data_IF_422605477594
#
_entry.id   IF_422605477594
#
_cell.length_a   1.000
_cell.length_b   1.000
_cell.length_c   1.000
_cell.angle_alpha   90.00
_cell.angle_beta   90.00
_cell.angle_gamma   90.00
#
_symmetry.space_group_name_H-M   'P 1'
#
loop_
_entity.id
_entity.type
_entity.pdbx_description
1 polymer ?
#
# COMPACT_ATOMS: atom_id res chain seq x y z
N UNK A 1 41.17 -27.18 -11.30
CA UNK A 1 39.95 -26.53 -10.56
C UNK A 1 38.58 -26.43 -11.25
N UNK A 2 37.45 -27.24 -10.85
CA UNK A 2 37.28 -27.06 -11.68
C UNK A 2 35.68 -26.89 -10.79
N UNK A 3 35.49 -25.48 -10.23
CA UNK A 3 34.65 -24.95 -9.31
C UNK A 3 33.30 -24.65 -10.02
N UNK A 4 32.33 -25.74 -10.23
CA UNK A 4 30.78 -25.13 -10.65
C UNK A 4 29.87 -25.19 -8.87
N UNK A 5 29.52 -24.27 -8.36
CA UNK A 5 28.56 -24.57 -7.57
C UNK A 5 27.40 -24.39 -7.77
N UNK A 6 27.08 -25.70 -7.73
CA UNK A 6 25.70 -26.33 -7.97
C UNK A 6 24.86 -25.88 -6.44
N UNK A 7 24.18 -24.85 -6.59
CA UNK A 7 23.11 -24.23 -6.10
C UNK A 7 22.01 -24.88 -6.72
N UNK A 8 21.48 -26.06 -6.85
CA UNK A 8 20.11 -26.30 -6.77
C UNK A 8 19.59 -27.11 -5.71
N UNK A 9 18.99 -25.67 -4.74
CA UNK A 9 18.24 -25.83 -3.45
C UNK A 9 16.78 -25.34 -3.69
N UNK A 10 16.28 -25.55 -4.98
CA UNK A 10 14.69 -25.13 -5.03
C UNK A 10 13.83 -25.87 -4.31
N UNK A 11 13.94 -25.83 -2.89
CA UNK A 11 12.69 -26.13 -2.11
C UNK A 11 11.87 -25.83 -2.34
N UNK A 12 11.13 -26.07 -3.44
CA UNK A 12 9.65 -26.22 -3.89
C UNK A 12 8.39 -26.65 -2.65
N UNK A 13 8.32 -25.34 -1.95
CA UNK A 13 7.66 -25.74 -0.66
C UNK A 13 5.99 -25.87 -1.65
N UNK A 14 5.09 -26.96 -1.44
CA UNK A 14 4.17 -27.74 -1.87
C UNK A 14 2.72 -26.77 -1.36
N UNK A 15 3.22 -25.65 -2.05
CA UNK A 15 1.83 -24.88 -1.79
C UNK A 15 0.79 -25.35 -2.89
N UNK A 16 -0.60 -25.72 -2.45
CA UNK A 16 -1.71 -25.66 -2.96
C UNK A 16 -1.86 -24.53 -3.58
N UNK A 17 -2.64 -25.16 -5.39
CA UNK A 17 -2.31 -24.32 -6.28
C UNK A 17 -3.14 -23.03 -6.21
N UNK A 18 -2.42 -22.20 -5.86
CA UNK A 18 -2.80 -20.83 -6.14
C UNK A 18 -3.90 -20.76 -7.51
N UNK A 19 -4.57 -19.87 -7.33
CA UNK A 19 -6.01 -19.16 -7.92
C UNK A 19 -5.08 -18.66 -9.42
N UNK A 20 -4.92 -19.08 -10.50
CA UNK A 20 -4.11 -18.31 -11.39
C UNK A 20 -4.95 -16.37 -11.20
N UNK A 21 -3.55 -15.55 -11.12
CA UNK A 21 -4.61 -14.27 -10.62
C UNK A 21 -4.48 -13.43 -12.10
N UNK A 22 -3.95 -14.19 -13.35
CA UNK A 22 -3.90 -13.57 -14.71
C UNK A 22 -4.39 -14.87 -15.96
N UNK A 23 -5.52 -14.69 -16.55
CA UNK A 23 -5.65 -16.00 -17.46
C UNK A 23 -5.67 -14.99 -18.36
N UNK A 24 -4.95 -15.38 -19.89
CA UNK A 24 -5.15 -15.01 -21.09
C UNK A 24 -6.17 -16.38 -21.91
N UNK A 25 -6.79 -15.55 -22.51
CA UNK A 25 -8.36 -16.03 -22.94
C UNK A 25 -8.18 -16.08 -24.29
N UNK A 26 -7.18 -15.74 -25.25
CA UNK A 26 -6.76 -15.80 -27.01
C UNK A 26 -5.57 -15.28 -26.43
N UNK A 27 -5.21 -15.93 -28.22
CA UNK A 27 -3.60 -15.04 -28.40
C UNK A 27 -2.36 -16.42 -28.19
N UNK A 28 -1.17 -15.60 -28.63
CA UNK A 28 0.04 -16.38 -28.41
C UNK A 28 1.31 -15.23 -28.22
N UNK A 29 0.59 -14.25 -26.81
CA UNK A 29 1.84 -13.56 -26.34
C UNK A 29 2.94 -14.49 -26.44
N UNK A 30 4.14 -13.52 -26.18
CA UNK A 30 5.30 -13.71 -25.96
C UNK A 30 5.66 -13.22 -24.59
N UNK A 31 7.03 -14.11 -24.06
CA UNK A 31 7.62 -13.65 -22.91
C UNK A 31 7.53 -12.44 -22.42
N UNK A 32 7.98 -11.64 -23.31
CA UNK A 32 8.48 -10.18 -23.42
C UNK A 32 6.45 -9.89 -22.86
N UNK A 33 5.35 -10.35 -23.68
CA UNK A 33 4.67 -9.36 -23.76
C UNK A 33 4.05 -9.53 -22.25
N UNK A 34 3.65 -10.72 -21.92
CA UNK A 34 3.45 -11.68 -20.33
C UNK A 34 4.46 -10.25 -19.23
N UNK A 35 5.87 -10.42 -19.49
CA UNK A 35 6.32 -9.94 -18.42
C UNK A 35 5.93 -8.59 -18.13
N UNK A 36 5.50 -7.46 -19.86
CA UNK A 36 4.87 -6.40 -19.89
C UNK A 36 3.38 -5.97 -19.06
N UNK A 37 3.00 -7.06 -19.22
CA UNK A 37 1.70 -7.14 -18.87
C UNK A 37 1.41 -7.46 -17.00
N UNK A 38 2.63 -8.03 -16.68
CA UNK A 38 3.11 -8.22 -15.01
C UNK A 38 3.82 -7.00 -14.43
N UNK A 39 4.46 -6.08 -15.41
CA UNK A 39 4.90 -4.96 -14.75
C UNK A 39 3.93 -3.60 -15.08
N UNK A 40 2.79 -3.69 -15.61
CA UNK A 40 2.20 -2.79 -15.91
C UNK A 40 1.22 -2.95 -14.42
N UNK A 41 0.66 -4.46 -14.18
CA UNK A 41 0.07 -4.63 -13.12
C UNK A 41 0.04 -4.62 -11.77
N UNK A 42 2.08 -5.10 -11.69
CA UNK A 42 2.26 -4.35 -10.19
C UNK A 42 2.73 -3.14 -10.19
N UNK A 43 2.92 -1.98 -11.05
CA UNK A 43 3.09 -0.84 -11.22
C UNK A 43 1.58 -0.12 -10.45
N UNK A 44 0.47 -0.72 -11.26
CA UNK A 44 -0.90 -0.39 -10.75
C UNK A 44 -1.29 -0.30 -9.05
N UNK A 45 -1.28 -1.82 -8.77
CA UNK A 45 -1.05 -1.91 -7.82
C UNK A 45 -0.23 -1.65 -6.42
N UNK A 46 1.18 -1.32 -6.76
CA UNK A 46 1.70 -0.55 -6.15
C UNK A 46 2.25 0.37 -5.90
N UNK A 47 0.95 0.77 -4.97
CA UNK A 47 0.94 2.66 -3.90
C UNK A 47 0.33 2.03 -3.19
N UNK A 48 0.30 1.33 -1.90
CA UNK A 48 0.31 1.49 -0.61
C UNK A 48 1.38 2.36 -0.50
N UNK A 49 1.76 3.75 -0.74
CA UNK A 49 2.26 4.41 -0.33
C UNK A 49 0.86 5.20 1.37
N UNK A 50 1.37 4.43 1.78
CA UNK A 50 0.83 4.91 3.60
C UNK A 50 1.45 6.38 3.37
N UNK A 51 0.41 6.95 2.46
CA UNK A 51 0.79 8.31 2.67
C UNK A 51 0.46 9.13 4.33
N UNK A 52 1.53 10.19 4.64
CA UNK A 52 1.51 10.99 5.95
C UNK A 52 0.28 10.83 6.64
N UNK A 53 0.83 10.10 7.81
CA UNK A 53 -0.22 9.61 8.84
C UNK A 53 -1.84 10.76 8.74
N UNK A 54 -3.11 9.78 8.72
CA UNK A 54 -4.01 10.80 8.40
C UNK A 54 -4.45 11.57 9.76
N UNK A 55 -4.84 12.85 9.22
CA UNK A 55 -4.39 14.01 10.51
C UNK A 55 -5.60 13.57 11.13
N UNK A 56 -4.82 13.82 12.49
CA UNK A 56 -5.74 13.28 14.02
C UNK A 56 -6.85 14.08 14.10
N UNK A 57 -7.92 12.89 14.18
CA UNK A 57 -9.04 13.71 14.82
C UNK A 57 -9.23 13.96 15.83
N UNK A 58 -9.45 15.24 16.35
CA UNK A 58 -9.67 16.55 17.40
C UNK A 58 -11.56 16.59 17.61
N UNK A 59 -11.94 15.95 16.81
CA UNK A 59 -13.43 15.28 17.62
C UNK A 59 -13.85 15.03 19.14
N UNK A 60 -14.53 15.79 19.82
CA UNK A 60 -14.94 14.71 21.31
C UNK A 60 -13.36 14.51 22.07
N UNK A 61 -12.28 15.70 21.80
CA UNK A 61 -11.27 15.01 22.50
C UNK A 61 -12.08 15.20 24.27
N UNK A 62 -11.05 14.26 25.27
CA UNK A 62 -11.75 14.22 26.40
C UNK A 62 -11.25 15.84 27.45
N UNK A 63 -10.05 16.64 26.44
CA UNK A 63 -10.32 18.14 26.88
C UNK A 63 -10.95 18.62 26.47
N UNK A 64 -12.02 18.80 25.55
CA UNK A 64 -12.88 19.86 25.21
C UNK A 64 -13.90 20.07 26.16
N UNK A 65 -14.38 18.92 27.02
CA UNK A 65 -15.28 18.50 28.25
C UNK A 65 -14.86 19.91 29.46
N UNK A 66 -13.62 20.09 29.22
CA UNK A 66 -12.98 21.00 30.81
C UNK A 66 -12.73 22.29 30.10
N UNK A 67 -12.40 22.58 28.48
CA UNK A 67 -12.41 24.34 28.22
C UNK A 67 -13.58 24.72 27.66
N UNK A 68 -13.97 25.39 28.34
CA UNK A 68 -15.55 25.76 27.54
C UNK A 68 -14.56 26.55 26.70
N UNK A 69 -15.30 26.87 25.07
CA UNK A 69 -15.32 27.63 24.16
C UNK A 69 -14.08 28.75 24.76
N UNK A 70 -13.47 28.95 24.69
CA UNK A 70 -13.02 30.64 24.95
C UNK A 70 -13.61 31.86 23.57
N UNK A 71 -14.42 33.02 24.00
CA UNK A 71 -15.25 33.79 22.85
C UNK A 71 -15.09 33.36 21.56
N UNK A 72 -16.58 32.70 20.86
CA UNK A 72 -16.50 31.94 20.02
C UNK A 72 -16.53 33.67 19.36
N UNK A 73 -15.37 34.02 18.50
CA UNK A 73 -14.68 35.11 17.37
C UNK A 73 -15.22 34.57 16.32
N UNK A 74 -16.22 35.02 15.35
CA UNK A 74 -16.72 34.02 14.22
C UNK A 74 -15.73 33.58 13.32
N UNK A 75 -14.69 33.70 13.16
CA UNK A 75 -13.51 33.07 12.95
C UNK A 75 -12.84 31.82 13.48
N UNK A 76 -13.11 31.78 14.82
CA UNK A 76 -12.04 30.64 15.64
C UNK A 76 -12.76 29.09 15.33
N UNK A 77 -12.03 28.57 15.07
CA UNK A 77 -11.34 26.80 15.21
C UNK A 77 -11.03 26.40 15.68
N UNK A 78 -11.33 26.32 17.11
CA UNK A 78 -10.84 25.51 18.30
C UNK A 78 -9.78 23.83 17.83
N UNK A 79 -10.72 23.06 16.65
CA UNK A 79 -9.75 21.69 16.43
C UNK A 79 -9.16 22.11 14.96
N UNK A 80 -8.62 23.50 14.76
CA UNK A 80 -7.59 23.77 13.89
C UNK A 80 -6.29 23.92 14.72
N UNK A 81 -5.15 22.63 14.03
CA UNK A 81 -4.25 22.65 14.19
C UNK A 81 -3.24 22.82 12.50
N UNK A 82 -2.30 23.91 12.78
CA UNK A 82 -1.29 23.93 12.05
C UNK A 82 0.42 22.76 11.74
N UNK A 83 0.24 21.68 11.42
CA UNK A 83 1.74 20.78 11.58
C UNK A 83 2.78 21.94 11.46
N UNK A 84 3.64 21.82 12.24
CA UNK A 84 5.11 21.87 12.26
C UNK A 84 5.86 20.66 12.44
#
# INVERSE_FOLDING_TARGET
MNDTPDTDATASDAATPARPLLRIVGGNPTDTDVAVLVAVLAGAGGSDDSGPPPARDLWGTPTDRLRPAWPLAPNAFPNLTFGY
#
